data_IF_655351448350
#
_entry.id   IF_655351448350
#
_cell.length_a   1.000
_cell.length_b   1.000
_cell.length_c   1.000
_cell.angle_alpha   90.00
_cell.angle_beta   90.00
_cell.angle_gamma   90.00
#
_symmetry.space_group_name_H-M   'P 1'
#
loop_
_entity.id
_entity.type
_entity.pdbx_description
1 polymer ?
#
# COMPACT_ATOMS: atom_id res chain seq x y z
N UNK A 1 28.73 0.88 3.82
CA UNK A 1 29.43 0.34 2.83
C UNK A 1 29.81 1.33 1.37
N UNK A 2 28.57 2.27 1.00
CA UNK A 2 29.49 2.92 -0.06
C UNK A 2 29.96 4.09 0.35
N UNK A 3 29.49 4.98 1.63
CA UNK A 3 30.46 5.95 2.43
C UNK A 3 31.19 5.98 3.15
N UNK A 4 31.62 4.67 3.49
CA UNK A 4 33.08 4.30 3.60
C UNK A 4 34.56 4.56 2.74
N UNK A 5 34.10 4.55 1.27
CA UNK A 5 34.33 4.71 0.39
C UNK A 5 34.94 5.87 -0.77
N UNK A 6 33.92 7.04 -0.03
CA UNK A 6 33.91 8.53 -0.65
C UNK A 6 32.54 9.09 -0.36
N UNK A 7 32.80 10.15 -1.32
CA UNK A 7 31.36 11.24 -0.92
C UNK A 7 30.30 10.20 -2.12
N UNK A 8 29.32 10.14 -1.97
CA UNK A 8 28.12 9.22 -2.12
C UNK A 8 27.26 10.43 -2.61
N UNK A 9 26.53 10.25 -3.92
CA UNK A 9 25.40 10.32 -4.74
C UNK A 9 24.49 9.60 -4.80
N UNK A 10 23.36 9.73 -4.54
CA UNK A 10 22.06 8.95 -4.83
C UNK A 10 21.14 9.86 -5.99
N UNK A 11 20.81 8.83 -7.01
CA UNK A 11 19.99 8.83 -8.43
C UNK A 11 18.53 7.66 -7.42
N UNK A 12 17.44 8.38 -7.92
CA UNK A 12 16.65 6.82 -8.22
C UNK A 12 15.70 7.34 -9.45
N UNK A 13 15.23 6.13 -9.83
CA UNK A 13 14.83 6.14 -11.15
C UNK A 13 13.34 5.02 -10.31
N UNK A 14 11.74 5.63 -10.51
CA UNK A 14 11.17 4.83 -10.41
C UNK A 14 10.42 3.59 -11.47
N UNK A 15 10.21 2.41 -11.67
CA UNK A 15 9.60 1.86 -12.80
C UNK A 15 8.67 0.74 -12.36
N UNK A 16 8.39 0.28 -13.14
CA UNK A 16 6.91 -0.81 -12.92
C UNK A 16 7.98 -2.25 -13.81
N UNK A 17 8.58 -3.16 -13.52
CA UNK A 17 8.87 -4.13 -14.12
C UNK A 17 8.03 -5.14 -14.27
N UNK A 18 7.40 -5.48 -15.47
CA UNK A 18 6.45 -6.65 -15.24
C UNK A 18 7.20 -7.92 -15.81
N UNK A 19 7.50 -8.28 -14.46
CA UNK A 19 8.20 -9.89 -14.61
C UNK A 19 7.19 -11.12 -14.06
N UNK A 20 6.92 -11.78 -14.66
CA UNK A 20 5.93 -12.87 -14.29
C UNK A 20 6.95 -14.08 -13.39
N UNK A 21 6.45 -13.97 -12.38
CA UNK A 21 7.47 -14.86 -11.69
C UNK A 21 7.48 -14.27 -10.11
N UNK A 22 7.20 -15.15 -9.06
CA UNK A 22 7.00 -14.34 -7.70
C UNK A 22 5.70 -13.94 -6.98
N UNK A 23 4.54 -14.38 -7.16
CA UNK A 23 3.97 -14.02 -5.62
C UNK A 23 3.53 -14.11 -4.46
N UNK A 24 4.14 -13.37 -3.59
CA UNK A 24 4.41 -13.42 -1.98
C UNK A 24 2.86 -12.55 -1.88
N UNK A 25 2.19 -12.73 -0.67
CA UNK A 25 1.21 -12.17 0.08
C UNK A 25 1.38 -10.47 0.45
N UNK A 26 2.54 -10.56 0.39
CA UNK A 26 3.29 -9.24 1.28
C UNK A 26 4.01 -8.41 0.14
N UNK A 27 4.16 -8.53 -1.66
CA UNK A 27 4.32 -8.14 -2.94
C UNK A 27 4.28 -6.75 -2.95
N UNK A 28 4.36 -5.49 -2.87
CA UNK A 28 3.92 -4.56 -3.68
C UNK A 28 4.74 -4.22 -5.46
N UNK A 29 3.98 -3.60 -6.48
CA UNK A 29 4.19 -4.19 -7.59
C UNK A 29 5.41 -2.84 -8.34
N UNK A 30 5.69 -1.46 -7.49
CA UNK A 30 6.45 -0.76 -7.77
C UNK A 30 8.27 -1.41 -7.00
N UNK A 31 9.19 -1.13 -8.33
CA UNK A 31 10.66 -1.10 -7.52
C UNK A 31 10.85 0.31 -7.71
N UNK A 32 11.89 0.76 -6.91
CA UNK A 32 13.14 1.54 -6.68
C UNK A 32 14.25 1.36 -7.37
N UNK A 33 14.55 1.88 -8.34
CA UNK A 33 16.02 1.63 -8.55
C UNK A 33 17.18 2.61 -8.02
N UNK A 34 18.28 2.18 -7.35
CA UNK A 34 19.05 3.14 -6.86
C UNK A 34 20.37 2.86 -7.19
N UNK A 35 20.53 4.48 -7.97
CA UNK A 35 22.05 4.47 -8.69
C UNK A 35 23.31 5.09 -7.31
N UNK A 36 23.91 4.58 -7.01
CA UNK A 36 24.96 4.86 -5.92
C UNK A 36 26.00 5.56 -6.74
N UNK A 37 26.36 6.90 -6.68
CA UNK A 37 27.61 7.42 -7.12
C UNK A 37 28.51 7.79 -6.38
N UNK A 38 29.73 7.11 -6.27
CA UNK A 38 30.89 7.64 -5.38
C UNK A 38 32.48 7.70 -6.30
N UNK A 39 32.55 9.53 -5.38
CA UNK A 39 34.02 10.05 -6.04
C UNK A 39 34.89 9.70 -4.86
N UNK A 40 35.40 8.57 -5.41
CA UNK A 40 36.54 8.03 -4.09
C UNK A 40 37.83 9.10 -3.97
N UNK A 41 37.94 10.30 -5.25
CA UNK A 41 38.75 11.16 -4.47
C UNK A 41 38.56 12.28 -3.68
N UNK A 42 37.57 12.20 -2.67
CA UNK A 42 36.45 13.28 -2.24
C UNK A 42 36.47 12.48 -0.55
N UNK A 43 36.11 12.94 0.76
CA UNK A 43 35.89 12.96 1.94
C UNK A 43 34.62 13.21 1.73
N UNK A 44 33.77 12.18 2.18
CA UNK A 44 32.43 12.57 2.75
C UNK A 44 32.00 13.68 3.15
N UNK A 45 31.02 14.29 2.34
CA UNK A 45 30.20 15.29 2.59
C UNK A 45 29.17 15.26 3.45
N UNK A 46 28.94 15.61 4.81
CA UNK A 46 27.72 15.69 5.61
C UNK A 46 26.40 16.62 5.01
N UNK A 47 26.78 17.56 3.79
CA UNK A 47 25.67 17.58 3.25
C UNK A 47 24.72 17.10 2.10
N UNK A 48 25.81 15.76 1.13
CA UNK A 48 25.61 15.01 0.26
C UNK A 48 25.05 14.07 1.06
N UNK A 49 25.02 13.28 2.47
CA UNK A 49 24.59 12.54 3.60
C UNK A 49 23.10 13.07 3.66
N UNK A 50 23.49 14.26 4.34
CA UNK A 50 21.99 15.04 4.51
C UNK A 50 20.52 14.65 3.51
N UNK A 51 21.06 14.91 2.38
CA UNK A 51 20.59 15.34 1.31
C UNK A 51 19.76 13.58 0.50
N UNK A 52 20.90 12.76 0.74
CA UNK A 52 20.85 11.09 0.55
C UNK A 52 19.81 10.96 1.14
N UNK A 53 19.83 11.01 2.84
CA UNK A 53 18.65 10.90 3.70
C UNK A 53 17.40 11.39 3.42
N UNK A 54 16.94 12.46 3.60
CA UNK A 54 15.87 13.10 2.52
C UNK A 54 15.60 12.82 1.51
N UNK A 55 15.93 11.91 0.42
CA UNK A 55 15.52 11.35 -0.70
C UNK A 55 15.32 10.15 -0.42
N UNK A 56 15.99 9.64 0.06
CA UNK A 56 15.70 8.11 0.64
C UNK A 56 14.01 8.07 1.36
N UNK A 57 13.83 9.00 2.75
CA UNK A 57 12.47 9.04 3.21
C UNK A 57 11.46 9.63 2.25
N UNK A 58 11.88 10.57 1.72
CA UNK A 58 10.81 10.51 0.84
C UNK A 58 10.40 10.10 -0.18
N UNK A 59 10.99 8.72 -1.05
CA UNK A 59 10.65 7.91 -1.93
C UNK A 59 9.78 6.97 -0.52
N UNK A 60 10.44 6.57 0.82
CA UNK A 60 9.23 5.50 1.67
C UNK A 60 8.30 6.38 1.27
N UNK A 61 8.19 7.60 1.76
CA UNK A 61 6.89 8.14 1.86
C UNK A 61 6.02 8.15 0.68
N UNK A 62 6.32 7.86 -0.05
CA UNK A 62 5.91 7.80 -1.47
C UNK A 62 5.44 6.35 -1.71
N UNK A 63 5.93 5.22 -1.94
CA UNK A 63 5.42 4.11 -1.11
C UNK A 63 4.78 3.49 -0.48
N UNK A 64 4.66 4.54 1.03
CA UNK A 64 3.56 4.48 1.98
C UNK A 64 2.34 5.23 1.52
N UNK A 65 2.34 6.32 0.70
CA UNK A 65 0.97 6.60 -0.07
C UNK A 65 -0.13 5.76 -0.97
N UNK A 66 1.02 5.11 -1.23
CA UNK A 66 0.34 3.94 -2.90
C UNK A 66 0.00 2.54 -1.83
N UNK A 67 0.06 2.57 -0.78
CA UNK A 67 -0.35 1.29 0.05
C UNK A 67 -2.04 1.60 0.72
N UNK A 68 -2.08 0.37 0.91
CA UNK A 68 -3.67 0.53 1.74
C UNK A 68 -3.23 0.87 2.99
N UNK A 69 -5.05 0.99 3.74
CA UNK A 69 -4.85 1.64 4.86
C UNK A 69 -5.74 0.54 5.62
N UNK A 70 -5.92 0.68 7.22
CA UNK A 70 -7.09 0.24 7.89
C UNK A 70 -7.42 1.38 8.74
N UNK A 71 -8.47 1.77 8.30
CA UNK A 71 -9.19 3.22 9.00
C UNK A 71 -9.14 3.04 10.46
N UNK A 72 -8.86 1.88 11.48
CA UNK A 72 -9.18 1.62 12.70
C UNK A 72 -7.83 1.81 12.97
N UNK A 73 -6.75 1.29 12.54
CA UNK A 73 -5.25 1.24 12.94
C UNK A 73 -4.84 2.95 12.61
N UNK A 74 -5.61 3.58 11.73
CA UNK A 74 -5.59 5.14 11.33
C UNK A 74 -6.35 6.14 12.50
N UNK A 75 -6.60 5.84 12.83
CA UNK A 75 -8.08 6.24 14.20
C UNK A 75 -6.74 5.89 15.32
N UNK A 76 -5.99 5.16 15.71
CA UNK A 76 -5.42 4.82 16.82
C UNK A 76 -4.45 6.25 17.44
N UNK A 77 -4.01 6.27 15.68
CA UNK A 77 -2.70 7.02 15.40
C UNK A 77 -2.79 9.03 15.23
N UNK A 78 -4.38 8.82 14.33
CA UNK A 78 -4.96 10.10 13.98
C UNK A 78 -5.92 10.59 14.31
N UNK A 79 -6.10 11.59 14.21
CA UNK A 79 -7.60 12.52 14.23
C UNK A 79 -8.31 12.25 12.95
N UNK A 80 -9.10 11.68 12.68
CA UNK A 80 -10.09 11.35 11.73
C UNK A 80 -11.36 12.71 11.53
N UNK A 81 -11.17 13.26 10.56
CA UNK A 81 -12.32 14.21 10.18
C UNK A 81 -13.11 14.06 8.99
N UNK A 82 -14.37 13.59 8.70
CA UNK A 82 -14.99 13.57 7.65
C UNK A 82 -14.51 12.86 6.64
N UNK A 83 -13.78 13.12 5.73
CA UNK A 83 -13.24 12.16 4.62
C UNK A 83 -11.60 12.72 4.79
N UNK A 84 -11.00 13.21 5.80
CA UNK A 84 -9.38 13.01 5.69
C UNK A 84 -8.91 12.86 7.07
N UNK A 85 -7.76 12.71 6.91
CA UNK A 85 -7.15 12.68 8.41
C UNK A 85 -5.79 14.13 8.72
N UNK A 86 -6.16 14.48 10.01
CA UNK A 86 -5.17 15.28 10.47
C UNK A 86 -3.55 14.74 11.38
N UNK A 87 -2.82 15.51 10.63
CA UNK A 87 -1.48 15.81 10.91
C UNK A 87 -1.17 17.01 11.75
N UNK A 88 -0.64 17.17 12.96
CA UNK A 88 0.10 17.51 14.19
C UNK A 88 1.63 18.11 13.86
N UNK A 89 2.29 18.33 13.06
CA UNK A 89 4.08 18.22 13.43
C UNK A 89 4.66 19.55 13.79
N UNK A 90 5.58 19.78 13.83
CA UNK A 90 6.56 20.85 14.48
C UNK A 90 6.12 21.95 13.31
N UNK A 91 6.24 21.89 12.24
CA UNK A 91 5.88 22.68 11.57
C UNK A 91 4.53 23.48 10.99
N UNK A 92 3.45 23.05 11.78
CA UNK A 92 2.08 23.28 11.51
C UNK A 92 0.69 22.01 11.38
N UNK A 93 -0.09 22.25 11.53
CA UNK A 93 -1.33 21.78 11.26
C UNK A 93 -1.55 21.07 9.72
N UNK A 94 -1.59 20.13 9.51
CA UNK A 94 -1.90 19.84 8.16
C UNK A 94 -2.88 18.67 7.96
N UNK A 95 -3.49 18.61 6.55
CA UNK A 95 -4.47 17.92 6.25
C UNK A 95 -4.24 16.68 5.38
N UNK A 96 -4.30 15.47 5.38
CA UNK A 96 -4.68 14.30 4.15
C UNK A 96 -5.64 13.77 3.82
N UNK A 97 -5.96 13.96 2.37
CA UNK A 97 -7.22 13.70 1.78
C UNK A 97 -7.24 11.77 1.80
N UNK A 98 -8.74 11.76 1.76
CA UNK A 98 -8.51 10.45 1.55
C UNK A 98 -9.78 9.77 0.83
N UNK A 99 -9.62 8.77 0.28
CA UNK A 99 -10.76 7.63 -0.57
C UNK A 99 -11.53 6.86 0.99
N UNK A 100 -12.28 7.10 1.93
CA UNK A 100 -12.85 6.51 2.83
C UNK A 100 -11.60 5.59 3.92
N UNK A 101 -10.34 6.45 4.03
CA UNK A 101 -9.67 6.11 4.29
C UNK A 101 -9.21 5.01 4.25
N UNK A 102 -9.31 4.14 3.31
CA UNK A 102 -8.15 2.82 2.56
C UNK A 102 -7.42 3.28 1.52
N UNK A 103 -8.20 4.59 0.90
CA UNK A 103 -6.53 5.38 -0.12
C UNK A 103 -5.90 6.71 0.74
N UNK A 104 -4.46 6.82 1.07
CA UNK A 104 -4.45 8.75 1.47
C UNK A 104 -3.97 9.20 0.07
N UNK A 105 -4.38 10.23 -0.24
CA UNK A 105 -3.45 10.83 -1.24
C UNK A 105 -2.33 11.99 -0.98
N UNK A 106 -1.67 11.69 -1.56
CA UNK A 106 -0.04 12.38 -1.43
C UNK A 106 -0.16 13.79 -1.23
N UNK A 107 0.01 14.47 -0.03
CA UNK A 107 -0.17 15.54 0.52
C UNK A 107 0.86 16.46 -0.33
N UNK A 108 1.04 17.81 -0.50
CA UNK A 108 2.29 18.91 -1.00
C UNK A 108 3.38 19.38 -0.12
N UNK A 109 2.50 19.12 1.09
CA UNK A 109 3.52 19.70 2.40
C UNK A 109 5.05 18.43 2.48
N UNK A 110 4.66 17.08 2.13
CA UNK A 110 5.81 16.31 2.48
C UNK A 110 7.29 16.95 1.85
N UNK A 111 6.69 17.93 0.75
CA UNK A 111 7.89 17.88 -0.01
C UNK A 111 8.83 19.46 0.89
N UNK A 112 7.87 19.75 1.63
CA UNK A 112 8.45 20.97 2.63
C UNK A 112 8.46 20.76 4.29
N UNK A 113 7.95 19.36 4.74
CA UNK A 113 8.53 19.48 6.05
C UNK A 113 9.85 18.70 6.53
N UNK A 114 10.50 18.64 7.53
CA UNK A 114 11.95 18.85 8.25
C UNK A 114 12.08 17.02 7.34
N UNK A 115 12.99 16.01 7.98
CA UNK A 115 13.40 14.85 7.89
C UNK A 115 12.59 14.57 9.30
N UNK A 116 13.22 14.93 10.16
CA UNK A 116 12.61 14.23 11.45
C UNK A 116 10.53 14.26 11.79
N UNK A 117 10.14 15.13 11.05
CA UNK A 117 8.85 14.86 10.31
C UNK A 117 8.64 14.49 9.75
N UNK A 118 9.11 13.88 8.82
CA UNK A 118 9.02 12.79 7.92
C UNK A 118 9.50 11.42 8.29
N UNK A 119 9.81 11.22 9.01
CA UNK A 119 10.59 10.03 9.84
C UNK A 119 9.31 10.15 10.67
N UNK A 120 8.59 10.75 12.22
CA UNK A 120 7.45 10.93 12.63
C UNK A 120 6.26 10.48 11.41
N UNK A 121 6.34 10.90 10.21
CA UNK A 121 4.98 10.39 9.41
C UNK A 121 4.92 9.20 9.05
N UNK A 122 6.25 8.74 8.98
CA UNK A 122 6.67 7.73 8.18
C UNK A 122 6.12 6.53 9.15
N UNK A 123 6.90 6.51 10.32
CA UNK A 123 7.08 5.54 11.50
C UNK A 123 5.37 5.05 11.78
N UNK A 124 4.41 6.24 12.03
CA UNK A 124 3.02 6.24 12.15
C UNK A 124 2.27 6.01 11.59
N UNK A 125 2.14 6.21 10.09
CA UNK A 125 1.82 5.83 9.01
C UNK A 125 2.03 4.60 8.53
N UNK A 126 3.18 4.16 8.89
CA UNK A 126 3.46 2.71 8.75
C UNK A 126 3.10 1.41 9.26
N UNK A 127 2.19 1.96 10.88
CA UNK A 127 1.88 1.13 11.29
C UNK A 127 0.18 0.64 10.88
N UNK A 128 -0.34 2.06 10.42
CA UNK A 128 -1.50 1.40 9.64
C UNK A 128 -1.81 0.80 8.79
N UNK A 129 -1.18 0.71 7.72
CA UNK A 129 -1.17 -0.23 6.56
C UNK A 129 -1.80 -1.36 6.89
N UNK A 130 -2.40 -2.25 5.64
CA UNK A 130 -2.49 -3.54 5.76
C UNK A 130 -1.42 -4.20 5.23
N UNK A 131 -0.37 -5.26 5.82
CA UNK A 131 0.32 -6.00 5.95
C UNK A 131 0.25 -7.04 5.08
N UNK A 132 -0.75 -7.80 4.81
CA UNK A 132 -0.62 -8.39 3.38
C UNK A 132 -2.27 -8.29 3.16
N UNK A 133 -2.45 -9.08 1.74
CA UNK A 133 -3.60 -8.85 1.16
C UNK A 133 -4.74 -10.08 1.68
N UNK A 134 -4.33 -10.64 2.87
CA UNK A 134 -5.59 -11.02 3.59
C UNK A 134 -6.18 -10.01 4.62
N UNK A 135 -5.43 -9.45 4.98
CA UNK A 135 -5.54 -8.08 5.93
C UNK A 135 -6.42 -7.10 5.41
N UNK A 136 -5.93 -7.12 3.96
CA UNK A 136 -6.43 -6.39 2.82
C UNK A 136 -7.79 -6.40 2.63
N UNK A 137 -7.88 -7.79 2.07
CA UNK A 137 -9.07 -8.28 2.01
C UNK A 137 -10.20 -7.90 3.27
N UNK A 138 -9.90 -8.29 4.49
CA UNK A 138 -10.81 -8.07 5.75
C UNK A 138 -11.01 -6.67 6.10
N UNK A 139 -10.58 -5.68 5.81
CA UNK A 139 -10.68 -3.65 5.47
C UNK A 139 -11.61 -3.79 3.97
N UNK A 140 -11.66 -4.42 3.30
CA UNK A 140 -12.50 -4.33 2.37
C UNK A 140 -13.79 -5.11 2.76
N UNK A 141 -13.90 -6.21 2.81
CA UNK A 141 -15.23 -7.22 3.13
C UNK A 141 -15.61 -6.30 4.37
N UNK A 142 -15.03 -5.62 5.80
CA UNK A 142 -15.82 -4.73 6.39
C UNK A 142 -16.26 -3.36 6.33
N UNK A 143 -15.49 -3.13 5.27
CA UNK A 143 -16.60 -1.95 4.16
C UNK A 143 -17.93 -2.26 3.17
N UNK A 144 -18.01 -3.35 2.85
CA UNK A 144 -19.24 -3.38 2.63
C UNK A 144 -20.55 -4.08 3.38
N UNK A 145 -20.95 -3.11 3.74
CA UNK A 145 -22.18 -3.10 4.48
C UNK A 145 -23.36 -3.13 4.01
N UNK A 146 -23.78 -3.10 2.86
CA UNK A 146 -24.92 -3.08 2.12
C UNK A 146 -24.55 -2.59 0.26
N UNK A 147 -25.63 -1.82 -0.61
CA UNK A 147 -25.87 -1.54 -1.15
C UNK A 147 -25.17 -0.26 -1.62
N UNK A 148 -24.70 0.74 -0.79
CA UNK A 148 -24.05 2.07 -1.23
C UNK A 148 -22.98 1.91 -2.26
N UNK A 149 -23.01 3.34 -2.26
CA UNK A 149 -21.83 3.12 -3.13
C UNK A 149 -20.21 3.31 -2.46
N UNK A 150 -20.25 3.54 -1.23
CA UNK A 150 -18.80 3.04 -0.58
C UNK A 150 -18.83 1.46 -0.66
N UNK A 151 -19.82 0.68 -0.21
CA UNK A 151 -20.18 -0.36 -0.24
C UNK A 151 -19.30 -1.15 -2.00
N UNK A 152 -19.92 -0.46 -3.05
CA UNK A 152 -19.59 -0.78 -4.34
C UNK A 152 -18.61 -0.42 -4.56
N UNK A 153 -17.73 0.70 -3.91
CA UNK A 153 -16.14 1.14 -4.29
C UNK A 153 -15.03 -0.09 -3.66
N UNK A 154 -15.53 -0.61 -2.86
CA UNK A 154 -14.98 -1.39 -1.86
C UNK A 154 -14.75 -2.91 -2.60
N UNK A 155 -16.29 -3.22 -3.36
CA UNK A 155 -15.70 -4.15 -3.81
C UNK A 155 -15.48 -4.64 -5.11
N UNK A 156 -15.26 -3.90 -5.89
CA UNK A 156 -14.38 -3.46 -6.77
C UNK A 156 -13.28 -3.87 -6.55
N UNK A 157 -12.60 -3.83 -5.73
CA UNK A 157 -11.12 -4.33 -5.26
C UNK A 157 -10.95 -5.75 -5.19
N UNK A 158 -12.25 -6.30 -5.08
CA UNK A 158 -12.03 -7.79 -4.64
C UNK A 158 -11.28 -8.60 -5.32
N UNK A 159 -12.12 -9.08 -6.64
CA UNK A 159 -11.21 -9.78 -7.42
C UNK A 159 -9.68 -9.12 -7.88
N UNK A 160 -8.98 -8.44 -8.11
CA UNK A 160 -8.22 -8.16 -7.47
C UNK A 160 -6.89 -8.69 -6.72
N UNK A 161 -7.22 -8.55 -5.68
CA UNK A 161 -6.77 -8.88 -3.84
C UNK A 161 -6.35 -10.36 -3.97
N UNK A 162 -7.87 -10.68 -4.16
CA UNK A 162 -7.92 -12.36 -4.43
C UNK A 162 -6.99 -13.17 -5.08
N UNK A 163 -7.20 -12.32 -6.29
CA UNK A 163 -6.04 -13.35 -7.19
C UNK A 163 -4.59 -13.11 -6.83
N UNK A 164 -4.37 -12.54 -6.38
CA UNK A 164 -2.97 -12.44 -5.70
C UNK A 164 -2.54 -13.58 -4.79
N UNK A 165 -3.64 -14.00 -4.13
CA UNK A 165 -3.84 -15.17 -3.13
C UNK A 165 -3.61 -16.56 -4.02
N UNK A 166 -3.95 -16.67 -5.64
CA UNK A 166 -3.88 -17.78 -6.24
C UNK A 166 -2.39 -18.27 -6.28
N UNK A 167 -1.64 -18.32 -5.25
CA UNK A 167 -1.00 -19.54 -5.16
C UNK A 167 -0.72 -20.56 -4.36
N UNK A 168 -0.26 -21.61 -4.49
CA UNK A 168 -0.26 -23.11 -3.73
C UNK A 168 -0.43 -22.88 -2.22
N UNK A 169 0.53 -22.18 -2.07
CA UNK A 169 1.12 -22.01 -0.56
C UNK A 169 0.17 -21.34 0.14
N UNK A 170 -0.96 -20.86 -0.38
CA UNK A 170 -1.70 -19.72 0.20
C UNK A 170 -3.35 -20.49 -0.02
N UNK A 171 -3.44 -21.61 -0.24
CA UNK A 171 -4.36 -22.46 -1.21
C UNK A 171 -5.55 -22.34 0.23
N UNK A 172 -5.25 -22.58 1.69
CA UNK A 172 -6.79 -22.83 2.52
C UNK A 172 -7.25 -21.35 3.09
N UNK A 173 -6.14 -20.47 2.76
CA UNK A 173 -6.09 -18.99 3.05
C UNK A 173 -7.32 -18.24 1.76
N UNK A 174 -6.92 -18.53 0.41
CA UNK A 174 -7.63 -18.52 -0.54
C UNK A 174 -9.17 -18.83 -0.81
N UNK A 175 -9.12 -20.13 0.05
CA UNK A 175 -10.77 -21.01 -0.47
C UNK A 175 -11.78 -20.48 1.29
N UNK A 176 -10.74 -19.57 1.94
CA UNK A 176 -11.33 -19.48 2.87
C UNK A 176 -12.09 -17.95 2.77
N UNK A 177 -11.33 -17.20 2.56
CA UNK A 177 -11.66 -16.10 1.67
C UNK A 177 -12.77 -15.97 0.47
N UNK A 178 -12.04 -16.52 -0.19
CA UNK A 178 -13.39 -16.90 -1.25
C UNK A 178 -14.63 -17.33 -0.99
N UNK A 179 -14.86 -18.21 -0.13
CA UNK A 179 -16.13 -18.57 0.49
C UNK A 179 -16.87 -17.07 1.30
N UNK A 180 -16.39 -16.50 2.17
CA UNK A 180 -16.74 -15.07 3.05
C UNK A 180 -16.89 -14.29 2.07
N UNK A 181 -16.21 -14.04 0.86
CA UNK A 181 -16.75 -12.83 0.19
C UNK A 181 -17.85 -13.34 -0.72
N UNK A 182 -18.09 -15.01 -1.44
CA UNK A 182 -19.10 -14.95 -2.10
C UNK A 182 -20.40 -15.15 -1.52
N UNK A 183 -20.47 -15.51 0.03
CA UNK A 183 -21.75 -15.95 1.54
C UNK A 183 -22.14 -13.96 1.25
N UNK A 184 -21.37 -12.93 1.35
CA UNK A 184 -21.49 -11.75 1.37
C UNK A 184 -21.95 -10.92 0.27
N UNK A 185 -21.30 -11.44 -0.75
CA UNK A 185 -21.62 -10.44 -1.91
C UNK A 185 -23.07 -11.12 -2.40
N UNK A 186 -23.26 -12.42 -2.61
CA UNK A 186 -24.83 -13.49 -3.10
C UNK A 186 -25.76 -12.74 -2.06
N UNK A 187 -25.60 -12.12 -0.97
CA UNK A 187 -26.81 -11.81 -0.69
C UNK A 187 -27.22 -10.07 -0.75
N UNK A 188 -26.76 -9.53 -1.45
CA UNK A 188 -26.71 -8.27 -2.39
C UNK A 188 -27.06 -8.28 -3.27
N UNK A 189 -28.04 -7.72 -3.71
CA UNK A 189 -29.13 -7.98 -5.11
C UNK A 189 -28.62 -6.59 -6.25
N UNK A 190 -27.63 -5.79 -5.71
CA UNK A 190 -27.12 -4.40 -6.88
C UNK A 190 -26.27 -5.30 -7.64
N UNK A 191 -26.65 -5.03 -9.33
CA UNK A 191 -26.19 -5.65 -10.05
C UNK A 191 -24.38 -5.86 -10.41
N UNK A 192 -23.56 -5.01 -9.52
CA UNK A 192 -22.04 -5.01 -9.66
C UNK A 192 -21.53 -6.34 -8.89
N UNK A 193 -22.41 -6.66 -7.85
CA UNK A 193 -21.66 -7.44 -6.53
C UNK A 193 -22.26 -8.64 -8.07
N UNK A 194 -23.07 -8.79 -8.57
CA UNK A 194 -23.14 -10.29 -9.54
C UNK A 194 -22.17 -10.20 -10.42
N UNK A 195 -21.85 -8.91 -10.87
CA UNK A 195 -20.69 -8.57 -11.82
C UNK A 195 -19.13 -9.10 -11.60
N UNK A 196 -19.05 -9.19 -10.34
CA UNK A 196 -18.01 -8.85 -9.20
C UNK A 196 -17.66 -10.94 -9.16
N UNK A 197 -18.80 -11.42 -8.82
CA UNK A 197 -19.38 -12.65 -8.13
C UNK A 197 -18.50 -14.09 -9.63
N UNK A 198 -18.98 -12.77 -11.15
CA UNK A 198 -18.98 -13.60 -12.11
C UNK A 198 -17.07 -13.27 -12.07
N UNK A 199 -16.31 -12.38 -11.97
CA UNK A 199 -15.03 -12.63 -11.93
C UNK A 199 -14.10 -13.37 -11.11
N UNK A 200 -15.08 -13.45 -9.41
CA UNK A 200 -14.43 -14.48 -8.38
C UNK A 200 -14.45 -15.41 -9.31
N UNK A 201 -15.33 -16.12 -9.72
CA UNK A 201 -15.43 -17.25 -10.35
C UNK A 201 -14.55 -17.94 -11.56
N UNK A 202 -14.04 -16.83 -12.09
CA UNK A 202 -12.79 -17.06 -13.09
C UNK A 202 -11.35 -17.20 -12.24
N UNK A 203 -11.29 -16.28 -11.36
CA UNK A 203 -10.42 -16.34 -10.14
C UNK A 203 -10.00 -17.66 -9.84
N UNK A 204 -11.20 -18.57 -9.24
CA UNK A 204 -11.48 -19.27 -7.95
C UNK A 204 -10.89 -20.65 -9.74
N UNK A 205 -11.15 -20.53 -10.47
CA UNK A 205 -10.93 -21.73 -11.47
C UNK A 205 -9.27 -21.38 -11.83
N UNK A 206 -8.81 -20.13 -12.07
CA UNK A 206 -7.10 -19.93 -12.46
C UNK A 206 -6.42 -20.52 -10.96
N UNK A 207 -7.01 -20.16 -9.88
CA UNK A 207 -6.38 -20.92 -8.50
C UNK A 207 -5.94 -22.16 -8.89
N UNK A 208 -7.69 -22.78 -8.53
CA UNK A 208 -7.55 -23.77 -8.95
C UNK A 208 -6.38 -25.12 -10.02
N UNK A 209 -6.54 -24.87 -11.08
CA UNK A 209 -5.31 -24.82 -12.13
C UNK A 209 -3.83 -24.62 -11.16
N UNK A 210 -3.72 -23.38 -10.73
CA UNK A 210 -2.21 -23.11 -10.42
C UNK A 210 -2.20 -24.12 -8.74
N UNK A 211 -3.13 -24.62 -8.29
CA UNK A 211 -2.73 -25.51 -6.55
C UNK A 211 -2.62 -26.84 -7.40
N UNK A 212 -3.58 -27.48 -8.43
CA UNK A 212 -2.76 -28.38 -8.87
C UNK A 212 -1.95 -29.04 -9.63
N UNK A 213 -1.11 -27.76 -9.96
CA UNK A 213 0.27 -27.93 -10.33
C UNK A 213 1.14 -27.89 -9.22
#
# INVERSE_FOLDING_TARGET
ICISRGDVRILTEEYVKYRGGKQSNTRTNKNVEFLLIIDTRKKISGVNLKKNRMLIMSRKLNILFDSKFSRKKLAEKFPLEGSYLIVDLPSGRYRIDTNYFFVLKKPDFIDVISYSEMEFLYENLSFCICRNREEELEVILDNITGEDEKSIYFAGFLPRTLKKLAHKKYRDVFYRLYQLIEEKLMNLAHPVFQDILRKLEDIRRLAEKRFNN
#
